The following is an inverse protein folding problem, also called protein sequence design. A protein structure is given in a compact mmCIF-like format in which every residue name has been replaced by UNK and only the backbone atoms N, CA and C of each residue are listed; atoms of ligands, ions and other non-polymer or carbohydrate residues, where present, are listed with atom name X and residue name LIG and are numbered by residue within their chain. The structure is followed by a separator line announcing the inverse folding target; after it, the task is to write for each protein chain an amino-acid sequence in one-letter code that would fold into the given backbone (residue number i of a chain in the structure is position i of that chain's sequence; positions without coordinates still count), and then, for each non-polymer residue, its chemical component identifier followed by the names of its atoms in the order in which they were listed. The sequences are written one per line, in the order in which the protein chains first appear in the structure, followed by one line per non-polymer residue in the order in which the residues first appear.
data_IF_116784689968
#
_entry.id   IF_116784689968
#
_cell.length_a   1.000
_cell.length_b   1.000
_cell.length_c   1.000
_cell.angle_alpha   90.00
_cell.angle_beta   90.00
_cell.angle_gamma   90.00
#
_symmetry.space_group_name_H-M   'P 1'
#
loop_
_entity.id
_entity.type
_entity.pdbx_description
1 polymer ?
#
# COMPACT_ATOMS: atom_id res chain seq x y z
N UNK A 1 -6.31 -11.21 0.63
CA UNK A 1 -5.97 -10.15 0.47
C UNK A 1 -6.54 -9.23 1.48
N UNK A 2 -5.64 -8.36 2.02
CA UNK A 2 -5.97 -7.05 3.28
C UNK A 2 -6.90 -6.37 3.04
N UNK A 3 -7.67 -6.18 4.24
CA UNK A 3 -8.91 -4.84 4.29
C UNK A 3 -8.88 -3.96 5.47
N UNK A 4 -8.08 -3.00 5.85
CA UNK A 4 -8.13 -2.26 7.03
C UNK A 4 -9.68 -1.12 7.24
N UNK A 5 -9.89 -1.12 8.44
CA UNK A 5 -11.31 0.03 8.28
C UNK A 5 -11.33 0.40 10.12
N UNK A 6 -11.49 1.97 10.36
CA UNK A 6 -11.64 2.20 11.63
C UNK A 6 -10.81 1.30 12.41
N UNK A 7 -9.84 1.68 12.68
CA UNK A 7 -8.64 0.58 13.21
C UNK A 7 -7.54 1.12 13.12
N UNK A 8 -6.54 0.93 14.16
CA UNK A 8 -4.92 1.12 13.68
C UNK A 8 -4.10 -0.24 13.43
N UNK A 9 -3.76 -0.78 12.64
CA UNK A 9 -3.65 -1.90 12.30
C UNK A 9 -1.79 -1.48 11.98
N UNK A 10 -1.24 -2.93 12.38
CA UNK A 10 0.58 -3.38 11.76
C UNK A 10 -0.16 -4.43 11.23
N UNK A 11 0.12 -4.22 9.85
CA UNK A 11 1.10 -5.85 8.93
C UNK A 11 1.78 -5.91 8.27
N UNK A 12 2.59 -7.05 8.50
CA UNK A 12 3.52 -7.63 8.26
C UNK A 12 3.85 -8.58 7.69
N UNK A 13 4.52 -8.81 6.26
CA UNK A 13 4.68 -9.95 5.45
C UNK A 13 6.24 -9.99 5.20
N UNK A 14 6.52 -11.82 5.29
CA UNK A 14 7.87 -11.71 4.77
C UNK A 14 7.82 -12.83 3.52
N UNK A 15 7.98 -12.93 2.68
CA UNK A 15 8.09 -13.98 1.56
C UNK A 15 7.14 -15.62 2.01
N UNK A 16 5.66 -15.07 1.94
CA UNK A 16 4.53 -15.99 2.11
C UNK A 16 4.14 -16.08 1.15
N UNK A 17 4.29 -17.67 0.42
CA UNK A 17 3.09 -17.74 -0.38
C UNK A 17 1.29 -17.41 -0.39
N UNK A 18 1.05 -16.61 -1.41
CA UNK A 18 -0.51 -16.25 -1.32
C UNK A 18 -1.10 -16.45 -2.19
N UNK A 19 -1.92 -17.96 -1.91
CA UNK A 19 -2.96 -18.61 -2.89
C UNK A 19 -4.56 -17.08 -3.05
N UNK A 20 -4.03 -16.50 -4.93
CA UNK A 20 -5.43 -15.24 -4.98
C UNK A 20 -6.21 -16.38 -5.16
N UNK A 21 -7.57 -15.48 -5.14
CA UNK A 21 -8.61 -15.73 -6.16
C UNK A 21 -8.80 -15.34 -7.28
N UNK A 22 -9.06 -16.23 -8.45
CA UNK A 22 -9.25 -15.75 -9.74
C UNK A 22 -9.97 -14.15 -9.93
N UNK A 23 -10.64 -13.99 -9.18
CA UNK A 23 -11.42 -11.87 -9.31
C UNK A 23 -10.75 -11.84 -7.81
N UNK A 24 -9.69 -11.54 -7.72
CA UNK A 24 -9.20 -10.34 -6.64
C UNK A 24 -8.98 -8.89 -7.48
N UNK A 25 -9.78 -8.66 -6.58
CA UNK A 25 -9.69 -6.96 -7.04
C UNK A 25 -9.01 -5.69 -5.92
N UNK A 26 -7.86 -6.33 -5.15
CA UNK A 26 -7.37 -5.29 -4.62
C UNK A 26 -6.76 -6.23 -3.55
N UNK A 27 -4.91 -6.22 -3.59
CA UNK A 27 -4.04 -6.64 -2.65
C UNK A 27 -4.03 -5.60 -1.17
N UNK A 28 -4.31 -4.76 -1.18
CA UNK A 28 -4.85 -4.25 0.26
C UNK A 28 -5.74 -3.32 0.06
N UNK A 29 -6.91 -2.97 0.46
CA UNK A 29 -7.68 -1.86 1.08
C UNK A 29 -7.56 -1.09 2.31
N UNK A 30 -7.44 -0.09 2.69
CA UNK A 30 -6.97 0.93 3.74
C UNK A 30 -8.03 2.47 3.77
N UNK A 31 -9.69 2.10 3.49
CA UNK A 31 -10.65 2.62 3.62
C UNK A 31 -11.62 2.88 4.72
N UNK A 32 -11.78 3.73 4.55
CA UNK A 32 -13.75 3.28 5.50
C UNK A 32 -14.40 2.58 4.76
N UNK A 33 -15.87 3.09 5.76
CA UNK A 33 -16.76 2.18 4.81
C UNK A 33 -18.15 2.49 4.97
N UNK A 34 -18.98 2.06 4.55
CA UNK A 34 -20.85 2.54 4.58
C UNK A 34 -21.33 2.46 5.85
N UNK A 35 -20.76 1.58 6.51
CA UNK A 35 -21.40 1.36 8.32
C UNK A 35 -22.44 0.36 8.36
N UNK A 36 -22.41 -0.24 6.96
CA UNK A 36 -24.02 -1.39 7.01
C UNK A 36 -23.55 -2.79 7.85
N UNK A 37 -22.71 -2.67 8.39
CA UNK A 37 -22.92 -3.73 9.67
C UNK A 37 -22.30 -3.07 10.65
N UNK A 38 -22.35 -1.69 11.29
CA UNK A 38 -22.74 -1.10 12.57
C UNK A 38 -20.87 -0.33 13.28
N UNK A 39 -19.69 -0.88 11.97
CA UNK A 39 -18.79 -0.52 12.57
C UNK A 39 -18.19 0.96 11.75
N UNK A 40 -17.82 1.98 13.28
CA UNK A 40 -17.70 3.42 12.78
C UNK A 40 -18.76 4.38 12.16
N UNK A 41 -18.25 5.25 11.93
CA UNK A 41 -19.14 6.33 11.60
C UNK A 41 -18.73 6.69 10.12
N UNK A 42 -19.16 6.62 8.77
CA UNK A 42 -19.74 6.90 7.29
C UNK A 42 -19.31 8.25 7.03
N UNK A 43 -17.56 8.31 6.57
CA UNK A 43 -17.25 9.51 6.33
C UNK A 43 -16.29 10.02 7.42
N UNK A 44 -16.27 9.23 8.64
CA UNK A 44 -15.27 9.54 9.90
C UNK A 44 -14.31 8.10 10.80
N UNK A 45 -14.68 7.02 9.76
CA UNK A 45 -14.07 5.29 10.09
C UNK A 45 -12.86 5.36 9.11
N UNK A 46 -12.17 5.97 8.57
CA UNK A 46 -10.63 5.58 7.85
C UNK A 46 -9.84 4.37 8.85
N UNK A 47 -9.04 3.83 8.21
CA UNK A 47 -7.93 2.96 9.07
C UNK A 47 -6.51 3.75 8.93
N UNK A 48 -6.04 3.42 10.02
CA UNK A 48 -5.02 4.03 10.20
C UNK A 48 -3.80 2.67 10.02
N UNK A 49 -2.70 2.45 9.04
CA UNK A 49 -1.88 1.28 8.76
C UNK A 49 -0.85 1.74 8.77
N UNK A 50 0.11 0.88 9.16
CA UNK A 50 1.38 0.54 8.72
C UNK A 50 1.38 -1.02 7.76
N UNK A 51 1.99 -0.99 6.96
CA UNK A 51 2.31 -2.11 5.74
C UNK A 51 3.35 -2.20 6.00
N UNK A 52 4.10 -3.42 6.45
CA UNK A 52 5.67 -3.52 5.76
C UNK A 52 5.89 -4.94 5.00
N UNK A 53 6.22 -5.17 3.83
CA UNK A 53 6.80 -6.33 3.15
C UNK A 53 7.78 -6.31 2.72
N UNK A 54 8.29 -7.49 3.17
CA UNK A 54 9.98 -8.25 2.69
C UNK A 54 9.92 -9.23 2.22
N UNK A 55 10.79 -9.15 0.51
CA UNK A 55 10.47 -10.84 -0.12
C UNK A 55 9.09 -10.89 -0.76
N UNK A 56 8.41 -9.64 -0.82
CA UNK A 56 6.97 -10.29 -0.82
C UNK A 56 6.78 -10.08 -2.23
N UNK A 57 6.39 -11.16 -3.14
CA UNK A 57 5.08 -10.86 -4.09
C UNK A 57 3.73 -10.66 -3.69
N UNK A 58 3.12 -9.63 -4.38
CA UNK A 58 1.98 -8.89 -4.27
C UNK A 58 0.76 -8.49 -5.56
N UNK A 59 0.54 -9.07 -5.91
CA UNK A 59 -1.01 -9.28 -6.85
C UNK A 59 -2.36 -8.34 -6.56
N UNK A 60 -2.20 -7.53 -7.72
CA UNK A 60 -3.81 -6.33 -6.95
C UNK A 60 -3.49 -5.22 -6.82
N UNK A 61 -4.96 -4.45 -6.87
CA UNK A 61 -4.30 -2.87 -6.29
C UNK A 61 -4.33 -2.70 -5.01
N UNK A 62 -3.97 -1.73 -5.25
CA UNK A 62 -3.91 -0.57 -3.16
C UNK A 62 -4.85 0.03 -3.21
N UNK A 63 -5.60 -0.21 -2.64
CA UNK A 63 -6.88 1.34 -2.18
C UNK A 63 -7.05 1.61 -1.06
N UNK A 64 -6.90 3.12 -1.50
CA UNK A 64 -7.22 4.37 -0.17
C UNK A 64 -8.23 5.08 -0.08
N UNK A 65 -8.11 6.02 0.82
CA UNK A 65 -9.18 7.40 0.92
C UNK A 65 -8.76 8.26 2.16
N UNK A 66 -9.05 9.25 1.57
CA UNK A 66 -8.83 10.44 2.41
C UNK A 66 -9.06 10.89 3.59
N UNK A 67 -9.86 9.68 4.17
CA UNK A 67 -9.92 10.02 5.73
C UNK A 67 -9.24 8.74 6.56
N UNK A 68 -8.48 7.70 5.53
CA UNK A 68 -7.29 6.64 6.14
C UNK A 68 -6.25 7.12 5.95
N UNK A 69 -5.47 6.46 6.48
CA UNK A 69 -3.96 6.89 6.59
C UNK A 69 -2.74 5.55 6.56
N UNK A 70 -2.06 5.21 5.14
CA UNK A 70 -1.34 4.29 4.83
C UNK A 70 0.14 4.89 4.59
N UNK A 71 1.12 4.11 5.58
CA UNK A 71 2.66 3.76 5.37
C UNK A 71 2.74 2.76 5.00
N UNK A 72 3.11 2.10 3.36
CA UNK A 72 3.82 1.25 2.81
C UNK A 72 4.95 0.97 2.69
N UNK A 73 5.75 -0.02 3.57
CA UNK A 73 7.35 -0.15 3.39
C UNK A 73 7.23 -1.34 2.55
N UNK A 74 8.13 -1.42 1.24
CA UNK A 74 8.35 -2.60 0.35
C UNK A 74 10.20 -2.50 0.29
N UNK A 75 10.99 -3.84 1.13
CA UNK A 75 11.91 -4.39 0.96
C UNK A 75 11.91 -5.62 -0.02
N UNK A 76 13.01 -5.48 -0.76
CA UNK A 76 13.15 -6.76 -1.63
C UNK A 76 12.02 -7.37 -2.01
N UNK A 77 10.72 -6.41 -2.63
CA UNK A 77 9.52 -6.72 -2.82
C UNK A 77 8.95 -6.48 -4.13
N UNK A 78 7.81 -7.54 -4.77
CA UNK A 78 7.02 -6.49 -6.25
C UNK A 78 6.32 -6.03 -6.19
N UNK A 79 5.47 -5.32 -5.88
CA UNK A 79 3.75 -4.87 -6.62
C UNK A 79 3.85 -5.31 -7.71
N UNK A 80 2.46 -5.76 -8.06
CA UNK A 80 1.81 -5.55 -9.75
C UNK A 80 0.31 -5.16 -9.07
N UNK A 81 0.05 -3.77 -9.24
CA UNK A 81 -1.40 -3.27 -9.13
C UNK A 81 -0.86 -1.71 -9.49
N UNK A 82 -2.09 -1.13 -9.80
CA UNK A 82 -2.01 0.32 -8.83
C UNK A 82 -2.65 0.33 -7.68
N UNK A 83 -2.08 2.30 -7.60
CA UNK A 83 -2.69 2.53 -6.05
C UNK A 83 -3.69 3.53 -6.24
N UNK A 84 -4.44 3.20 -5.90
CA UNK A 84 -6.25 3.91 -5.98
C UNK A 84 -6.27 4.81 -4.94
N UNK A 85 -6.50 6.20 -5.33
CA UNK A 85 -7.61 7.01 -4.09
C UNK A 85 -8.72 6.55 -4.84
N UNK A 86 -10.03 6.31 -3.47
CA UNK A 86 -11.23 5.86 -3.65
C UNK A 86 -11.94 6.22 -2.65
N UNK A 87 -12.23 7.64 -2.70
CA UNK A 87 -13.16 8.52 -2.11
C UNK A 87 -14.92 8.32 -1.68
N UNK A 88 -14.91 6.74 -2.40
CA UNK A 88 -16.54 6.36 -1.97
C UNK A 88 -17.27 6.55 -0.90
N UNK A 89 -16.43 6.10 0.53
CA UNK A 89 -16.68 5.89 1.98
C UNK A 89 -16.08 6.88 2.41
N UNK A 90 -15.01 8.37 1.80
CA UNK A 90 -14.94 9.52 2.62
C UNK A 90 -15.58 10.56 3.00
N UNK A 91 -16.98 10.50 2.00
CA UNK A 91 -17.67 11.78 2.48
C UNK A 91 -17.52 12.65 1.83
N UNK A 92 -16.99 13.49 2.77
CA UNK A 92 -16.51 15.12 2.35
C UNK A 92 -15.17 15.44 1.65
N UNK A 93 -14.50 14.04 2.18
CA UNK A 93 -12.84 14.01 2.48
C UNK A 93 -12.25 13.99 3.26
N UNK A 94 -11.15 13.77 3.52
CA UNK A 94 -10.55 13.88 5.25
C UNK A 94 -8.96 14.61 4.76
N UNK A 95 -8.08 15.40 5.95
CA UNK A 95 -6.37 14.62 5.57
C UNK A 95 -5.74 13.79 5.60
N UNK A 96 -6.59 12.56 5.18
CA UNK A 96 -5.63 11.38 5.36
C UNK A 96 -4.66 11.19 4.09
N UNK A 97 -3.57 10.10 4.29
CA UNK A 97 -2.58 10.16 2.95
C UNK A 97 -2.23 8.36 2.57
N UNK A 98 -1.58 8.36 1.54
CA UNK A 98 -0.91 6.95 1.50
C UNK A 98 0.30 7.56 0.99
N UNK A 99 1.40 7.24 1.60
CA UNK A 99 3.25 6.94 1.70
C UNK A 99 3.61 5.67 1.08
N UNK A 100 4.01 5.71 -0.06
CA UNK A 100 4.74 4.42 -0.30
C UNK A 100 6.49 4.46 -0.30
N UNK A 101 6.94 4.08 0.15
CA UNK A 101 8.59 3.60 0.52
C UNK A 101 8.95 2.39 -0.01
N UNK A 102 9.71 2.42 -1.23
CA UNK A 102 10.06 1.48 -2.06
C UNK A 102 11.56 1.30 -2.11
N UNK A 103 12.36 0.77 -1.22
CA UNK A 103 13.78 0.11 -1.71
C UNK A 103 14.65 0.06 -2.71
N UNK A 104 16.39 -0.49 -2.91
CA UNK A 104 16.46 -0.42 -3.95
C UNK A 104 16.13 -1.64 -4.93
N UNK A 105 15.90 -2.39 -3.83
CA UNK A 105 15.72 -4.26 -4.31
C UNK A 105 14.06 -4.18 -4.66
N UNK A 106 13.39 -3.69 -4.37
CA UNK A 106 11.65 -3.80 -4.82
C UNK A 106 11.64 -2.85 -6.53
N UNK A 107 10.62 -3.99 -6.81
CA UNK A 107 9.80 -3.41 -8.05
C UNK A 107 8.58 -3.05 -7.65
N UNK A 108 8.05 -2.02 -8.44
CA UNK A 108 6.29 -1.80 -8.58
C UNK A 108 6.04 -1.77 -9.89
N UNK A 109 5.51 -3.13 -10.56
CA UNK A 109 4.47 -3.19 -11.96
C UNK A 109 3.08 -2.24 -11.97
N UNK A 110 3.28 -0.99 -12.55
CA UNK A 110 2.05 -0.11 -12.56
C UNK A 110 1.30 -0.96 -13.48
N UNK A 111 -0.38 -0.85 -13.30
CA UNK A 111 -0.94 -1.69 -13.94
C UNK A 111 -2.18 -0.53 -14.30
N UNK A 112 -1.96 0.67 -13.86
CA UNK A 112 -3.23 2.01 -13.66
C UNK A 112 -2.55 3.39 -13.24
N UNK A 113 -3.24 4.04 -13.67
CA UNK A 113 -2.76 5.26 -13.25
C UNK A 113 -3.23 5.37 -11.42
N UNK A 114 -2.11 6.19 -10.85
CA UNK A 114 -2.00 5.97 -9.21
C UNK A 114 -1.97 6.96 -8.85
N UNK A 115 -2.43 7.21 -7.33
CA UNK A 115 -2.01 8.60 -6.65
C UNK A 115 -1.77 8.07 -5.37
N UNK A 116 -0.65 8.80 -5.13
CA UNK A 116 0.01 8.68 -3.85
C UNK A 116 0.12 10.24 -3.21
N UNK A 117 0.34 10.32 -1.83
CA UNK A 117 0.76 11.37 -0.84
C UNK A 117 1.50 11.53 -1.07
N UNK A 118 3.27 10.69 -0.91
CA UNK A 118 4.06 10.79 -0.57
C UNK A 118 4.44 9.24 -1.60
N UNK A 119 5.76 9.61 -2.65
CA UNK A 119 6.32 9.13 -2.94
C UNK A 119 7.62 8.55 -3.03
N UNK A 120 8.53 8.09 -2.14
CA UNK A 120 10.19 7.67 -1.75
C UNK A 120 10.72 6.17 -2.50
N UNK A 121 11.14 6.37 -3.69
CA UNK A 121 11.74 4.89 -4.34
C UNK A 121 12.99 5.55 -5.00
N UNK A 122 13.86 4.29 -4.13
CA UNK A 122 15.27 3.80 -4.78
C UNK A 122 15.18 2.77 -5.94
N UNK A 123 14.13 2.31 -5.74
CA UNK A 123 14.28 1.14 -6.59
C UNK A 123 13.13 1.41 -8.10
N UNK A 124 12.51 0.30 -8.43
CA UNK A 124 12.10 0.00 -10.06
C UNK A 124 10.83 0.88 -10.23
N UNK A 125 10.44 2.20 -11.22
CA UNK A 125 8.87 1.53 -11.36
C UNK A 125 8.84 1.66 -12.87
N UNK A 126 7.81 0.95 -13.29
CA UNK A 126 7.95 0.38 -14.80
C UNK A 126 6.75 -0.21 -15.22
N UNK A 127 5.84 -0.55 -16.30
CA UNK A 127 4.54 -1.25 -16.48
C UNK A 127 5.21 -2.51 -16.64
N UNK A 128 4.30 -3.37 -17.06
CA UNK A 128 4.04 -5.03 -17.36
C UNK A 128 5.10 -4.92 -18.77
N UNK A 129 5.47 -4.14 -19.65
CA UNK A 129 6.35 -4.22 -20.78
C UNK A 129 7.55 -3.49 -20.64
N UNK A 130 7.94 -3.47 -19.22
CA UNK A 130 9.28 -3.04 -18.61
C UNK A 130 9.06 -1.37 -18.99
N UNK A 131 8.23 -0.41 -19.51
CA UNK A 131 8.16 1.26 -19.89
C UNK A 131 8.35 1.89 -18.35
N UNK A 132 8.90 3.16 -18.39
CA UNK A 132 9.45 3.67 -17.30
C UNK A 132 8.27 4.38 -17.46
N UNK A 133 7.08 4.66 -16.18
CA UNK A 133 6.21 4.88 -15.60
C UNK A 133 6.61 6.60 -15.57
N UNK A 134 5.86 7.18 -16.12
CA UNK A 134 5.77 8.99 -15.56
C UNK A 134 5.14 9.10 -14.21
N UNK A 135 5.97 9.77 -13.57
CA UNK A 135 5.57 10.22 -12.00
C UNK A 135 5.79 11.70 -11.92
N UNK A 136 4.63 12.41 -11.40
CA UNK A 136 4.31 13.93 -11.23
C UNK A 136 3.93 14.48 -10.21
N UNK A 137 4.20 15.56 -10.15
CA UNK A 137 3.51 16.12 -9.09
C UNK A 137 1.39 16.70 -9.44
N UNK A 138 1.22 16.98 -7.92
CA UNK A 138 -0.20 17.12 -8.46
C UNK A 138 -0.31 18.80 -8.69
N UNK A 139 0.54 19.66 -8.90
CA UNK A 139 1.36 20.45 -9.55
C UNK A 139 2.08 20.64 -10.97
N UNK A 140 1.78 19.59 -11.49
CA UNK A 140 2.20 19.02 -12.94
C UNK A 140 3.83 19.32 -13.07
N UNK A 141 4.28 19.48 -12.34
CA UNK A 141 5.86 19.33 -11.52
C UNK A 141 6.27 17.20 -12.46
N UNK A 142 7.45 17.65 -12.71
CA UNK A 142 7.57 15.79 -13.68
C UNK A 142 8.52 15.67 -12.79
N UNK A 143 8.59 14.78 -12.00
CA UNK A 143 9.54 14.28 -11.19
C UNK A 143 10.35 13.09 -11.59
N UNK A 144 9.58 12.10 -12.93
CA UNK A 144 10.05 11.34 -13.60
C UNK A 144 9.78 11.14 -14.89
N UNK A 145 9.95 11.38 -15.80
CA UNK A 145 9.41 10.93 -17.47
C UNK A 145 9.56 10.11 -17.93
N UNK A 146 8.81 9.27 -18.01
CA UNK A 146 8.08 7.64 -18.46
C UNK A 146 7.85 7.92 -20.37
N UNK A 147 7.67 6.28 -20.55
CA UNK A 147 7.01 6.10 -21.86
C UNK A 147 5.61 5.35 -21.65
N UNK A 148 5.35 4.82 -20.57
CA UNK A 148 4.56 4.31 -20.33
C UNK A 148 3.33 4.89 -20.93
N UNK A 149 2.18 4.43 -20.64
CA UNK A 149 0.48 4.18 -20.90
C UNK A 149 0.18 5.15 -19.63
N UNK A 150 0.72 4.92 -18.52
CA UNK A 150 0.63 4.78 -17.22
C UNK A 150 0.90 5.93 -16.72
N UNK A 151 0.55 7.27 -15.80
CA UNK A 151 0.96 8.08 -14.71
C UNK A 151 1.16 7.62 -13.20
N UNK A 152 2.07 7.74 -12.12
CA UNK A 152 1.98 8.37 -11.12
C UNK A 152 1.84 10.02 -10.35
N UNK A 153 0.81 10.36 -9.88
CA UNK A 153 0.48 11.28 -9.16
C UNK A 153 0.51 11.54 -7.63
N UNK A 154 1.64 12.03 -7.50
CA UNK A 154 2.55 12.06 -6.23
C UNK A 154 1.99 13.75 -5.32
N UNK A 155 2.23 14.08 -4.24
CA UNK A 155 2.36 15.30 -3.74
C UNK A 155 3.86 15.69 -3.84
N UNK A 156 4.40 14.77 -3.32
CA UNK A 156 5.63 14.99 -3.19
C UNK A 156 6.74 13.61 -3.82
N UNK A 157 7.82 13.63 -3.85
CA UNK A 157 8.93 12.36 -4.74
C UNK A 157 10.27 12.84 -4.39
N UNK A 158 10.87 11.46 -3.81
CA UNK A 158 11.84 11.38 -3.23
C UNK A 158 12.78 10.50 -3.94
N UNK A 159 13.65 10.22 -4.67
CA UNK A 159 14.69 9.37 -5.33
C UNK A 159 15.69 8.56 -4.10
N UNK A 160 15.12 8.72 -2.67
CA UNK A 160 15.48 7.86 -1.76
C UNK A 160 14.67 7.38 -0.82
N UNK A 161 14.59 6.19 -0.04
CA UNK A 161 13.65 5.77 0.82
C UNK A 161 14.34 4.96 2.01
N UNK A 162 13.62 6.10 2.83
CA UNK A 162 13.85 6.07 4.55
C UNK A 162 13.08 4.81 4.94
N UNK A 163 13.68 3.43 5.12
CA UNK A 163 13.10 2.29 5.96
C UNK A 163 12.68 2.32 7.47
N UNK A 164 13.51 3.32 8.38
CA UNK A 164 13.45 3.53 9.58
C UNK A 164 11.48 3.84 10.13
N UNK A 165 11.10 3.89 9.12
CA UNK A 165 9.23 3.89 9.53
C UNK A 165 8.97 2.12 9.54
N UNK A 166 9.28 1.26 8.87
CA UNK A 166 9.19 0.16 8.45
C UNK A 166 8.81 -0.78 9.70
N UNK A 167 7.25 -1.48 10.21
CA UNK A 167 7.18 -2.65 10.69
C UNK A 167 8.02 -3.83 11.20
N UNK A 168 8.87 -3.92 12.63
CA UNK A 168 8.84 -5.02 12.70
C UNK A 168 9.10 -6.28 12.31
N UNK A 169 9.69 -6.79 11.95
CA UNK A 169 9.40 -8.50 11.15
C UNK A 169 9.43 -9.38 13.36
N UNK A 170 8.27 -10.00 13.00
CA UNK A 170 8.46 -11.26 14.64
C UNK A 170 8.73 -12.82 13.97
N UNK A 171 9.22 -13.16 14.60
CA UNK A 171 9.33 -14.87 14.19
C UNK A 171 8.00 -15.31 14.89
N UNK A 172 7.48 -17.02 14.35
CA UNK A 172 6.57 -17.57 15.33
C UNK A 172 7.11 -17.84 16.60
N UNK A 173 8.27 -18.18 16.69
CA UNK A 173 9.19 -18.76 17.93
C UNK A 173 9.13 -18.10 18.86
N UNK A 174 8.66 -16.89 18.41
CA UNK A 174 8.78 -15.42 20.06
C UNK A 174 7.65 -15.71 20.53
N UNK A 175 6.68 -16.68 19.84
CA UNK A 175 5.28 -16.67 20.16
C UNK A 175 5.02 -18.34 20.18
N UNK A 176 5.88 -18.86 19.87
CA UNK A 176 5.70 -20.62 20.47
C UNK A 176 5.42 -20.91 22.10
N UNK A 177 4.39 -21.24 22.44
CA UNK A 177 3.72 -21.54 23.69
C UNK A 177 3.53 -23.07 23.64
N UNK A 178 4.45 -23.68 24.66
CA UNK A 178 4.10 -25.21 25.09
C UNK A 178 2.72 -25.32 25.08
N UNK A 179 2.12 -26.25 24.96
CA UNK A 179 0.52 -26.60 24.44
C UNK A 179 0.25 -27.13 26.66
N UNK A 180 -0.95 -26.56 26.70
CA UNK A 180 -1.31 -26.32 28.10
C UNK A 180 -1.51 -28.35 28.35
N UNK A 181 -1.05 -28.93 29.93
CA UNK A 181 -0.99 -30.25 30.08
C UNK A 181 -2.22 -30.60 30.60
N UNK A 182 -3.40 -30.03 30.56
CA UNK A 182 -4.73 -30.09 31.29
C UNK A 182 -5.60 -29.77 29.73
N UNK A 183 -5.78 -30.34 28.89
CA UNK A 183 -7.28 -29.93 28.59
C UNK A 183 -8.18 -30.77 29.04
#
# INVERSE_FOLDING_TARGET
MFYTTNIESTFVLSNVDINYADDNAFFLRCTGNNNKRGWGQTGANGADCLFGVNDQEMQGDIIWDSISQLDLYMTGSTLTGAVVDDETYAGNGGDGYCNLYIDKDSTWIVTGDSTVSSLSCEGTIQDADGNTVTVKGTDSTIYIEGTSAYTITADSYSDTADMSGAPAESSWSDYEVTRPDNL
#
